data_IF_442188155239
#
_entry.id   IF_442188155239
#
_cell.length_a   1.000
_cell.length_b   1.000
_cell.length_c   1.000
_cell.angle_alpha   90.00
_cell.angle_beta   90.00
_cell.angle_gamma   90.00
#
_symmetry.space_group_name_H-M   'P 1'
#
loop_
_entity.id
_entity.type
_entity.pdbx_description
1 polymer ?
#
# COMPACT_ATOMS: atom_id res chain seq x y z
N UNK A 1 -37.34 4.05 -13.37
CA UNK A 1 -36.65 3.79 -12.76
C UNK A 1 -35.20 3.95 -13.77
N UNK A 2 -34.76 5.22 -13.42
CA UNK A 2 -33.64 5.78 -14.26
C UNK A 2 -32.34 5.26 -13.42
N UNK A 3 -31.67 4.07 -14.58
CA UNK A 3 -30.76 3.42 -13.96
C UNK A 3 -29.41 5.16 -14.91
N UNK A 4 -29.24 5.59 -13.41
CA UNK A 4 -27.70 6.05 -13.50
C UNK A 4 -26.73 5.50 -13.90
N UNK A 5 -25.94 5.29 -15.22
CA UNK A 5 -24.65 4.73 -15.72
C UNK A 5 -23.73 5.02 -14.81
N UNK A 6 -23.50 3.87 -14.29
CA UNK A 6 -22.20 4.08 -13.04
C UNK A 6 -20.53 3.94 -14.59
N UNK A 7 -20.23 4.54 -14.26
CA UNK A 7 -18.68 4.72 -14.94
C UNK A 7 -18.26 3.77 -14.48
N UNK A 8 -17.30 2.80 -15.60
CA UNK A 8 -15.97 2.38 -14.87
C UNK A 8 -15.32 3.11 -13.79
N UNK A 9 -14.98 4.57 -13.70
CA UNK A 9 -13.98 4.99 -12.85
C UNK A 9 -14.83 5.28 -11.70
N UNK A 10 -16.62 5.69 -11.69
CA UNK A 10 -17.61 5.13 -10.30
C UNK A 10 -17.23 4.00 -9.71
N UNK A 11 -17.45 2.90 -10.97
CA UNK A 11 -17.01 1.82 -10.27
C UNK A 11 -16.08 1.96 -9.30
N UNK A 12 -15.43 1.55 -10.18
CA UNK A 12 -13.67 1.33 -9.42
C UNK A 12 -13.06 2.54 -8.10
N UNK A 13 -13.80 3.79 -7.83
CA UNK A 13 -13.96 4.62 -7.04
C UNK A 13 -14.76 3.51 -5.49
N UNK A 14 -15.87 3.41 -6.45
CA UNK A 14 -16.51 2.85 -4.68
C UNK A 14 -16.24 1.25 -4.28
N UNK A 15 -15.49 0.61 -5.43
CA UNK A 15 -14.70 -0.51 -4.95
C UNK A 15 -13.68 -0.18 -3.56
N UNK A 16 -12.85 0.93 -3.78
CA UNK A 16 -11.62 1.73 -3.40
C UNK A 16 -12.33 2.32 -1.93
N UNK A 17 -13.14 3.17 -1.84
CA UNK A 17 -13.45 3.90 -0.82
C UNK A 17 -13.93 2.96 -0.29
N UNK A 18 -14.97 2.07 -0.34
CA UNK A 18 -15.90 1.43 0.68
C UNK A 18 -15.28 0.08 1.27
N UNK A 19 -15.18 0.26 2.82
CA UNK A 19 -14.67 -0.58 3.62
C UNK A 19 -15.04 -1.94 3.47
N UNK A 20 -16.77 -1.97 3.15
CA UNK A 20 -17.43 -3.28 2.92
C UNK A 20 -16.90 -3.87 1.45
N UNK A 21 -16.40 -3.12 0.65
CA UNK A 21 -15.22 -3.86 -0.67
C UNK A 21 -13.99 -4.65 -0.54
N UNK A 22 -13.37 -3.96 0.89
CA UNK A 22 -11.94 -4.19 0.65
C UNK A 22 -11.61 -5.50 0.49
N UNK A 23 -12.51 -6.58 0.70
CA UNK A 23 -12.25 -7.92 1.09
C UNK A 23 -13.10 -8.56 -0.83
N UNK A 24 -13.70 -7.73 -1.34
CA UNK A 24 -14.40 -7.96 -2.80
C UNK A 24 -13.37 -8.65 -3.49
N UNK A 25 -13.56 -9.48 -3.73
CA UNK A 25 -12.52 -10.43 -5.14
C UNK A 25 -12.00 -9.14 -6.25
N UNK A 26 -12.84 -8.58 -6.71
CA UNK A 26 -12.40 -7.26 -8.00
C UNK A 26 -11.92 -6.58 -7.15
N UNK A 27 -11.99 -6.09 -5.77
CA UNK A 27 -11.06 -4.88 -5.14
C UNK A 27 -9.33 -5.58 -5.25
N UNK A 28 -9.47 -7.03 -4.28
CA UNK A 28 -8.57 -7.50 -4.79
C UNK A 28 -7.32 -7.84 -6.16
N UNK A 29 -8.32 -8.22 -7.04
CA UNK A 29 -7.69 -8.47 -8.32
C UNK A 29 -7.46 -7.00 -9.27
N UNK A 30 -8.24 -6.13 -8.31
CA UNK A 30 -7.79 -4.74 -8.75
C UNK A 30 -6.55 -4.31 -8.21
N UNK A 31 -5.82 -4.55 -7.20
CA UNK A 31 -4.84 -3.95 -6.48
C UNK A 31 -3.57 -5.17 -6.55
N UNK A 32 -4.17 -6.40 -7.05
CA UNK A 32 -3.33 -7.01 -7.38
C UNK A 32 -2.89 -6.49 -9.11
N UNK A 33 -3.38 -6.44 -9.86
CA UNK A 33 -3.41 -5.80 -11.48
C UNK A 33 -2.37 -4.17 -11.14
N UNK A 34 -2.59 -3.41 -9.86
CA UNK A 34 -1.94 -2.00 -9.55
C UNK A 34 -0.94 -1.76 -10.75
N UNK A 35 0.07 -2.68 -10.23
CA UNK A 35 1.58 -2.43 -10.95
C UNK A 35 1.30 -2.49 -12.77
N UNK A 36 0.55 -3.54 -13.06
CA UNK A 36 0.33 -3.05 -14.96
C UNK A 36 -0.68 -2.07 -15.11
N UNK A 37 -1.63 -1.95 -14.42
CA UNK A 37 -2.63 -0.21 -14.70
C UNK A 37 -1.49 0.85 -14.68
N UNK A 38 -0.89 0.94 -13.19
CA UNK A 38 0.20 2.10 -13.50
C UNK A 38 1.45 1.53 -14.85
N UNK A 39 1.96 0.73 -14.88
CA UNK A 39 2.82 1.05 -16.45
C UNK A 39 2.23 1.10 -17.61
N UNK A 40 0.74 1.07 -17.74
CA UNK A 40 0.06 1.45 -18.67
C UNK A 40 -0.35 3.19 -18.99
N UNK A 41 -0.42 3.59 -17.53
CA UNK A 41 -0.44 5.35 -17.59
C UNK A 41 0.12 6.01 -18.38
N UNK A 42 1.90 5.86 -18.47
CA UNK A 42 2.75 6.99 -19.29
C UNK A 42 2.76 6.57 -20.28
N UNK A 43 2.14 5.47 -20.63
CA UNK A 43 2.37 4.96 -22.58
C UNK A 43 0.73 5.59 -23.27
N UNK A 44 -0.06 5.93 -22.26
CA UNK A 44 -1.48 6.48 -22.93
C UNK A 44 -1.99 7.61 -22.59
N UNK A 45 -1.57 8.42 -22.02
CA UNK A 45 -2.00 9.92 -21.78
C UNK A 45 -0.90 10.97 -21.38
N UNK A 46 -1.44 11.94 -22.73
CA UNK A 46 -0.89 13.66 -22.82
C UNK A 46 -0.55 14.33 -21.71
N UNK A 47 -0.78 13.84 -20.36
CA UNK A 47 -0.95 14.27 -18.91
C UNK A 47 -0.28 13.60 -17.70
N UNK A 48 0.22 12.25 -18.70
CA UNK A 48 0.95 11.42 -17.32
C UNK A 48 1.98 11.88 -16.59
N UNK A 49 2.53 12.86 -16.89
CA UNK A 49 3.84 13.55 -15.73
C UNK A 49 2.78 14.34 -14.90
N UNK A 50 1.76 14.97 -15.12
CA UNK A 50 0.95 16.04 -14.17
C UNK A 50 0.44 14.54 -13.49
N UNK A 51 -0.48 13.53 -13.51
CA UNK A 51 -1.57 12.19 -12.91
C UNK A 51 -0.22 11.86 -12.01
N UNK A 52 0.95 11.60 -12.04
CA UNK A 52 2.32 10.32 -12.13
C UNK A 52 2.43 11.39 -10.61
N UNK A 53 2.56 12.79 -11.03
CA UNK A 53 3.15 13.88 -10.26
C UNK A 53 2.40 14.16 -8.50
N UNK A 54 0.59 13.94 -8.98
CA UNK A 54 -0.38 14.14 -8.18
C UNK A 54 -0.66 12.75 -7.50
N UNK A 55 -0.31 11.50 -7.74
CA UNK A 55 -0.32 10.44 -7.27
C UNK A 55 0.68 10.13 -6.37
N UNK A 56 1.82 10.49 -6.90
CA UNK A 56 3.01 10.37 -5.47
C UNK A 56 3.18 11.41 -4.52
N UNK A 57 2.39 12.36 -4.19
CA UNK A 57 2.36 13.30 -3.57
C UNK A 57 1.04 12.39 -2.90
N UNK A 58 0.32 11.96 -2.64
CA UNK A 58 -0.58 11.61 -2.79
C UNK A 58 0.02 9.98 -1.48
N UNK A 59 0.18 9.67 -2.21
CA UNK A 59 1.01 8.63 -1.54
C UNK A 59 2.08 8.67 -0.28
N UNK A 60 2.68 9.78 -1.04
CA UNK A 60 3.72 10.37 0.01
C UNK A 60 3.16 11.23 1.51
N UNK A 61 2.25 12.19 1.46
CA UNK A 61 1.63 12.67 2.30
C UNK A 61 1.01 11.59 3.11
N UNK A 62 0.14 10.47 2.65
CA UNK A 62 -0.65 9.29 3.54
C UNK A 62 0.36 8.84 3.88
N UNK A 63 2.08 8.12 3.60
CA UNK A 63 3.18 7.46 4.41
C UNK A 63 3.51 8.54 5.45
N UNK A 64 3.73 9.99 4.96
CA UNK A 64 4.05 10.74 6.58
C UNK A 64 3.13 10.66 7.52
N UNK A 65 1.50 11.12 6.92
CA UNK A 65 0.52 11.04 8.17
C UNK A 65 0.83 9.61 9.00
N UNK A 66 0.94 8.52 8.34
CA UNK A 66 0.77 6.87 8.92
C UNK A 66 1.92 7.31 9.69
N UNK A 67 3.04 7.40 9.43
CA UNK A 67 4.21 7.42 10.30
C UNK A 67 4.47 8.53 11.33
N UNK A 68 3.45 9.67 11.61
CA UNK A 68 3.64 10.58 12.32
C UNK A 68 2.43 9.71 13.50
N UNK A 69 1.10 8.99 12.67
CA UNK A 69 0.80 8.51 14.01
C UNK A 69 1.52 7.08 14.42
N UNK A 70 2.54 6.71 14.07
CA UNK A 70 3.14 5.72 14.77
C UNK A 70 3.84 6.31 15.94
N UNK A 71 4.72 7.02 14.74
CA UNK A 71 5.38 7.92 15.88
C UNK A 71 5.07 8.82 17.22
N UNK A 72 3.78 8.83 17.27
CA UNK A 72 3.02 10.03 18.24
C UNK A 72 2.35 8.68 19.43
N UNK A 73 2.40 7.60 18.91
CA UNK A 73 2.56 6.36 19.54
C UNK A 73 3.75 6.48 20.57
N UNK A 74 3.75 6.86 21.90
CA UNK A 74 4.80 7.11 22.40
C UNK A 74 5.52 5.24 22.83
N UNK A 75 3.98 4.32 22.20
CA UNK A 75 4.73 2.75 22.66
C UNK A 75 5.51 2.00 21.39
N UNK A 76 5.78 3.20 20.75
CA UNK A 76 6.97 2.44 19.22
C UNK A 76 8.87 3.38 20.27
N UNK A 77 8.72 2.15 21.25
CA UNK A 77 10.34 1.55 21.45
C UNK A 77 10.71 0.71 21.54
N UNK A 78 11.79 1.53 20.22
CA UNK A 78 12.39 0.14 20.00
C UNK A 78 13.31 0.29 20.88
N UNK A 79 13.40 -1.29 21.75
CA UNK A 79 13.32 -1.35 23.17
C UNK A 79 15.33 -1.27 22.91
N UNK A 80 16.07 -1.48 22.83
CA UNK A 80 16.86 -0.95 22.32
C UNK A 80 17.79 0.14 23.29
N UNK A 81 16.70 0.53 24.36
CA UNK A 81 17.19 1.16 25.61
C UNK A 81 18.76 -0.09 26.51
N UNK A 82 18.41 -1.14 26.16
CA UNK A 82 19.56 -1.95 26.88
C UNK A 82 20.60 -2.07 25.83
N UNK A 83 20.62 -2.42 24.70
CA UNK A 83 21.43 -2.89 23.73
C UNK A 83 22.71 -2.14 23.60
N UNK A 84 24.25 -3.04 23.93
CA UNK A 84 25.11 -2.22 23.26
C UNK A 84 25.21 -2.32 22.25
N UNK A 85 26.37 -1.64 21.75
CA UNK A 85 26.73 -0.92 20.45
C UNK A 85 27.08 -1.92 19.43
N UNK A 86 27.45 -3.12 20.05
CA UNK A 86 28.23 -3.82 19.31
C UNK A 86 26.60 -5.06 19.00
N UNK A 87 25.59 -5.22 19.65
CA UNK A 87 24.52 -5.45 19.58
C UNK A 87 23.53 -5.13 18.53
N UNK A 88 23.68 -3.81 18.31
CA UNK A 88 23.32 -2.72 17.03
C UNK A 88 23.84 -3.16 15.70
N UNK A 89 25.33 -3.10 16.31
CA UNK A 89 26.09 -3.66 15.19
C UNK A 89 25.87 -5.75 14.30
N UNK A 90 25.45 -5.89 15.14
CA UNK A 90 25.07 -7.27 14.94
C UNK A 90 23.41 -7.57 14.98
N UNK A 91 22.70 -6.98 14.64
CA UNK A 91 21.31 -6.95 14.54
C UNK A 91 21.05 -6.96 13.04
N UNK A 92 21.08 -8.15 12.73
CA UNK A 92 20.85 -9.27 11.57
C UNK A 92 19.15 -9.18 11.68
N UNK A 93 17.86 -8.96 10.67
CA UNK A 93 16.69 -9.53 11.02
C UNK A 93 16.75 -10.80 10.33
N UNK A 94 16.49 -11.85 11.22
CA UNK A 94 16.46 -13.55 11.01
C UNK A 94 15.61 -13.57 9.94
N UNK A 95 15.73 -13.70 8.58
CA UNK A 95 14.74 -13.78 7.35
C UNK A 95 14.06 -14.71 7.68
N UNK A 96 12.81 -14.23 7.38
CA UNK A 96 11.28 -15.39 7.34
C UNK A 96 12.13 -16.61 6.66
N UNK A 97 12.03 -17.70 7.42
CA UNK A 97 12.00 -18.70 6.38
C UNK A 97 10.88 -19.19 6.46
N UNK A 98 10.46 -19.15 4.96
CA UNK A 98 9.18 -20.13 4.95
C UNK A 98 9.20 -21.10 4.91
N UNK A 99 8.21 -21.54 5.85
CA UNK A 99 8.63 -23.15 6.08
C UNK A 99 7.78 -23.89 5.34
N UNK A 100 8.46 -24.23 4.15
CA UNK A 100 8.28 -25.10 3.14
C UNK A 100 7.44 -26.31 4.16
N UNK A 101 5.95 -26.63 3.91
CA UNK A 101 5.53 -27.68 4.79
C UNK A 101 5.36 -28.61 3.44
N UNK A 102 6.21 -29.58 2.40
CA UNK A 102 6.70 -30.48 2.21
C UNK A 102 5.47 -31.37 2.95
N UNK A 103 4.37 -31.89 2.20
CA UNK A 103 3.42 -32.68 2.36
C UNK A 103 4.23 -34.33 1.75
N UNK A 104 4.52 -34.99 2.33
CA UNK A 104 4.74 -36.76 2.27
C UNK A 104 3.60 -37.67 1.96
#
# INVERSE_FOLDING_TARGET
LEQEAVTASDFVITLLERESYRDHPCTTSLVEKAPEIIDLFPKHLRSAQSTFTWARKIIQKKTADSIKLLTANQDWHFDAGHASAEQLEDFCYPKTTRISTETK
#
